data_IF_955930668666
#
_entry.id   IF_955930668666
#
_cell.length_a   1.000
_cell.length_b   1.000
_cell.length_c   1.000
_cell.angle_alpha   90.00
_cell.angle_beta   90.00
_cell.angle_gamma   90.00
#
_symmetry.space_group_name_H-M   'P 1'
#
loop_
_entity.id
_entity.type
_entity.pdbx_description
1 polymer ?
#
# COMPACT_ATOMS: atom_id res chain seq x y z
N UNK A 1 -23.90 -5.00 -15.24
CA UNK A 1 -23.90 -5.10 -16.71
C UNK A 1 -22.98 -6.14 -17.22
N UNK A 2 -22.97 -6.83 -18.40
CA UNK A 2 -21.84 -7.40 -18.44
C UNK A 2 -20.64 -7.02 -19.34
N UNK A 3 -19.64 -7.04 -19.32
CA UNK A 3 -18.78 -6.68 -19.42
C UNK A 3 -17.77 -7.85 -20.42
N UNK A 4 -18.11 -8.01 -21.34
CA UNK A 4 -17.29 -9.59 -21.95
C UNK A 4 -15.44 -9.14 -22.14
N UNK A 5 -15.26 -7.73 -22.69
CA UNK A 5 -13.74 -8.14 -22.52
C UNK A 5 -13.02 -7.89 -21.33
N UNK A 6 -13.35 -7.53 -20.07
CA UNK A 6 -12.84 -7.76 -19.09
C UNK A 6 -12.75 -9.02 -18.53
N UNK A 7 -13.93 -9.86 -19.43
CA UNK A 7 -13.82 -11.10 -18.51
C UNK A 7 -13.18 -11.97 -19.48
N UNK A 8 -13.21 -11.77 -20.48
CA UNK A 8 -12.31 -12.52 -21.37
C UNK A 8 -10.77 -12.09 -21.78
N UNK A 9 -10.24 -10.75 -20.54
CA UNK A 9 -9.05 -10.30 -20.78
C UNK A 9 -8.62 -11.35 -19.16
N UNK A 10 -9.20 -11.11 -18.24
CA UNK A 10 -9.20 -12.04 -16.89
C UNK A 10 -8.71 -13.84 -17.67
N UNK A 11 -9.48 -14.38 -18.22
CA UNK A 11 -9.55 -15.61 -18.81
C UNK A 11 -8.23 -16.29 -19.58
N UNK A 12 -7.80 -15.14 -20.32
CA UNK A 12 -6.89 -15.36 -20.95
C UNK A 12 -5.45 -14.99 -20.83
N UNK A 13 -5.42 -14.02 -19.32
CA UNK A 13 -4.37 -14.06 -18.92
C UNK A 13 -4.32 -15.22 -18.34
N UNK A 14 -5.42 -15.55 -17.17
CA UNK A 14 -4.99 -16.86 -16.79
C UNK A 14 -4.64 -18.36 -17.09
N UNK A 15 -5.13 -18.03 -18.21
CA UNK A 15 -4.86 -19.61 -19.52
C UNK A 15 -3.17 -19.28 -19.67
N UNK A 16 -3.01 -17.87 -20.12
CA UNK A 16 -1.00 -17.91 -20.30
C UNK A 16 -0.67 -18.05 -19.02
N UNK A 17 -0.64 -17.18 -17.81
CA UNK A 17 -0.39 -17.31 -16.31
C UNK A 17 -0.09 -18.48 -15.46
N UNK A 18 -1.08 -19.70 -15.98
CA UNK A 18 -1.40 -20.39 -14.77
C UNK A 18 -1.90 -21.47 -15.76
N UNK A 19 -1.82 -22.37 -16.61
CA UNK A 19 -2.76 -23.07 -17.11
C UNK A 19 -3.02 -24.38 -16.88
N UNK A 20 -2.22 -24.75 -15.47
CA UNK A 20 -2.83 -26.31 -14.85
C UNK A 20 -3.20 -25.84 -13.61
N UNK A 21 -3.50 -24.69 -13.02
CA UNK A 21 -3.86 -24.31 -11.56
C UNK A 21 -2.19 -23.94 -10.54
N UNK A 22 -1.05 -24.43 -10.85
CA UNK A 22 -0.44 -24.74 -10.25
C UNK A 22 -0.60 -23.62 -8.68
N UNK A 23 0.73 -23.69 -7.79
CA UNK A 23 0.78 -22.98 -6.51
C UNK A 23 1.19 -21.89 -5.71
N UNK A 24 2.25 -21.66 -7.54
CA UNK A 24 2.82 -20.22 -7.34
C UNK A 24 1.99 -19.13 -8.11
N UNK A 25 1.08 -19.30 -8.76
CA UNK A 25 0.02 -18.09 -9.06
C UNK A 25 -1.35 -17.75 -8.37
N UNK A 26 -0.72 -17.08 -7.78
CA UNK A 26 -1.73 -16.61 -6.19
C UNK A 26 -2.41 -15.38 -6.52
N UNK A 27 -3.48 -14.56 -5.96
CA UNK A 27 -4.00 -14.02 -5.72
C UNK A 27 -3.51 -12.18 -5.84
N UNK A 28 -1.83 -12.08 -5.38
CA UNK A 28 -0.97 -10.61 -5.48
C UNK A 28 -1.05 -10.76 -6.80
N UNK A 29 -0.60 -11.85 -7.20
CA UNK A 29 -0.21 -11.80 -8.32
C UNK A 29 -0.97 -11.32 -9.51
N UNK A 30 -1.90 -12.25 -9.46
CA UNK A 30 -2.89 -12.02 -9.92
C UNK A 30 -3.79 -10.29 -10.56
N UNK A 31 -3.75 -9.73 -9.44
CA UNK A 31 -3.87 -8.48 -9.43
C UNK A 31 -3.29 -7.65 -9.91
N UNK A 32 -1.55 -7.89 -10.27
CA UNK A 32 -0.28 -7.06 -10.44
C UNK A 32 -0.50 -7.05 -12.20
N UNK A 33 -0.65 -8.59 -12.41
CA UNK A 33 -0.37 -8.94 -13.81
C UNK A 33 -1.73 -8.53 -14.64
N UNK A 34 -3.29 -8.55 -14.05
CA UNK A 34 -4.23 -7.72 -14.77
C UNK A 34 -4.18 -6.35 -14.46
N UNK A 35 -3.76 -5.45 -13.54
CA UNK A 35 -2.94 -4.27 -13.77
C UNK A 35 -2.27 -4.20 -15.10
N UNK A 36 -0.95 -4.18 -15.07
CA UNK A 36 -0.17 -4.39 -16.10
C UNK A 36 -0.54 -4.58 -17.10
N UNK A 37 -1.13 -5.73 -17.62
CA UNK A 37 -1.99 -5.98 -18.96
C UNK A 37 -2.80 -4.77 -18.91
N UNK A 38 -4.21 -4.23 -18.12
CA UNK A 38 -4.93 -3.06 -18.60
C UNK A 38 -3.60 -1.71 -18.96
N UNK A 39 -2.76 -1.82 -17.99
CA UNK A 39 -1.75 -0.09 -18.61
C UNK A 39 -1.26 -0.51 -20.13
N UNK A 40 -0.84 -2.12 -20.26
CA UNK A 40 -0.55 -1.87 -21.97
C UNK A 40 -1.86 -2.26 -23.17
N UNK A 41 -2.71 -2.67 -23.02
CA UNK A 41 -4.38 -2.78 -23.50
C UNK A 41 -4.68 -1.40 -23.67
N UNK A 42 -4.43 -0.48 -22.67
CA UNK A 42 -4.86 0.73 -22.52
C UNK A 42 -3.88 1.69 -23.78
N UNK A 43 -2.66 1.67 -23.66
CA UNK A 43 -1.73 1.94 -24.01
C UNK A 43 -2.25 2.06 -25.75
N UNK A 44 -2.45 1.04 -25.81
CA UNK A 44 -2.90 0.72 -27.85
C UNK A 44 -4.52 1.00 -27.73
N UNK A 45 -4.88 2.31 -26.98
CA UNK A 45 -6.02 2.02 -27.38
C UNK A 45 -7.74 0.81 -26.83
N UNK A 46 -7.42 0.38 -26.10
CA UNK A 46 -8.29 -0.65 -25.36
C UNK A 46 -8.64 -0.58 -23.95
N UNK A 47 -9.51 -0.05 -23.56
CA UNK A 47 -10.05 0.06 -22.37
C UNK A 47 -10.95 -1.22 -22.13
N UNK A 48 -10.61 -1.74 -21.43
CA UNK A 48 -11.19 -3.38 -20.99
C UNK A 48 -12.13 -2.74 -19.50
N UNK A 49 -11.96 -1.50 -19.03
CA UNK A 49 -13.10 -1.18 -18.11
C UNK A 49 -12.55 -1.51 -16.67
N UNK A 50 -10.74 -2.04 -16.48
CA UNK A 50 -10.77 -2.64 -15.46
C UNK A 50 -10.97 -1.97 -14.04
N UNK A 51 -11.98 -2.30 -13.43
CA UNK A 51 -11.95 -1.81 -11.68
C UNK A 51 -10.55 -2.00 -10.95
N UNK A 52 -10.26 -0.72 -10.94
CA UNK A 52 -9.19 -1.08 -9.79
C UNK A 52 -8.72 0.31 -8.36
N UNK A 53 -7.97 0.14 -8.10
CA UNK A 53 -7.66 1.48 -6.85
C UNK A 53 -6.60 0.60 -6.61
N UNK A 54 -5.52 2.10 -6.08
CA UNK A 54 -4.37 1.72 -5.74
C UNK A 54 -4.28 1.79 -3.92
N UNK A 55 -4.08 0.50 -3.54
CA UNK A 55 -4.45 -0.06 -1.70
C UNK A 55 -3.12 -0.81 -1.28
N UNK A 56 -2.94 -0.57 -0.14
CA UNK A 56 -1.66 -0.65 0.58
C UNK A 56 -0.13 -2.00 -0.24
N UNK A 57 -0.61 -3.05 -1.01
CA UNK A 57 0.71 -3.31 -1.77
C UNK A 57 0.17 -3.06 -3.03
N UNK A 58 0.18 -1.72 -3.38
CA UNK A 58 -0.17 -1.24 -4.85
C UNK A 58 -1.56 -1.77 -5.40
N UNK A 59 -1.61 -1.68 -6.60
CA UNK A 59 -3.14 -1.80 -7.48
C UNK A 59 -3.80 -2.88 -7.18
N UNK A 60 -4.78 -3.07 -6.88
CA UNK A 60 -5.94 -4.31 -6.60
C UNK A 60 -7.44 -3.81 -7.31
N UNK A 61 -7.65 -5.17 -7.22
CA UNK A 61 -9.32 -5.09 -8.01
C UNK A 61 -10.51 -4.75 -7.17
N UNK A 62 -11.06 -4.00 -7.25
CA UNK A 62 -12.30 -4.01 -6.41
C UNK A 62 -12.98 -5.46 -6.41
N UNK A 63 -13.49 -6.19 -5.64
CA UNK A 63 -14.36 -7.49 -5.66
C UNK A 63 -15.85 -7.05 -6.25
N UNK A 64 -16.48 -6.35 -5.86
CA UNK A 64 -17.81 -5.91 -5.58
C UNK A 64 -18.27 -5.50 -7.15
N UNK A 65 -17.33 -4.53 -8.08
CA UNK A 65 -17.60 -3.51 -9.38
C UNK A 65 -16.66 -5.18 -10.13
N UNK A 66 -15.96 -5.80 -9.90
CA UNK A 66 -15.90 -6.48 -11.03
C UNK A 66 -16.39 -7.65 -11.21
N UNK A 67 -17.34 -8.32 -9.70
CA UNK A 67 -18.79 -9.10 -9.65
C UNK A 67 -19.70 -8.20 -10.53
N UNK A 68 -20.22 -7.02 -10.12
CA UNK A 68 -20.97 -6.12 -11.15
C UNK A 68 -20.93 -6.28 -12.41
N UNK A 69 -19.53 -5.87 -13.35
CA UNK A 69 -19.03 -6.13 -14.32
C UNK A 69 -18.84 -7.67 -15.29
N UNK A 70 -18.55 -8.38 -14.23
CA UNK A 70 -17.95 -9.71 -15.18
C UNK A 70 -19.18 -10.45 -14.92
N UNK A 71 -19.66 -10.75 -13.74
CA UNK A 71 -20.75 -11.43 -13.44
C UNK A 71 -20.93 -12.97 -12.42
N UNK A 72 -19.54 -12.64 -12.04
CA UNK A 72 -18.87 -14.21 -11.16
C UNK A 72 -18.05 -12.95 -10.19
N UNK A 73 -17.69 -13.40 -9.12
CA UNK A 73 -16.90 -12.61 -7.95
C UNK A 73 -15.24 -12.73 -8.20
N UNK A 74 -14.58 -12.36 -7.71
CA UNK A 74 -12.70 -12.27 -8.16
C UNK A 74 -12.57 -13.85 -7.59
N UNK A 75 -12.97 -13.78 -6.47
CA UNK A 75 -12.59 -15.29 -6.12
C UNK A 75 -12.94 -16.13 -6.61
N UNK A 76 -13.92 -16.35 -7.34
CA UNK A 76 -14.11 -17.45 -8.36
C UNK A 76 -12.99 -17.98 -9.48
N UNK A 77 -11.77 -16.78 -9.50
CA UNK A 77 -10.90 -16.50 -10.53
C UNK A 77 -9.49 -16.62 -9.47
N UNK A 78 -9.14 -15.88 -8.71
CA UNK A 78 -8.40 -15.59 -7.34
C UNK A 78 -9.15 -16.54 -6.04
N UNK A 79 -9.16 -17.00 -5.55
CA UNK A 79 -9.11 -17.35 -4.05
C UNK A 79 -8.74 -16.67 -2.93
N UNK A 80 -8.99 -16.49 -1.95
CA UNK A 80 -7.92 -15.80 -1.08
C UNK A 80 -7.10 -16.40 -0.61
N UNK A 81 -7.79 -17.81 -0.32
CA UNK A 81 -6.57 -18.88 0.11
C UNK A 81 -6.10 -20.01 -1.57
N UNK A 82 -5.27 -19.63 -1.68
CA UNK A 82 -4.25 -21.28 -2.70
C UNK A 82 -4.20 -20.09 -4.01
N UNK A 83 -4.27 -21.42 -5.10
CA UNK A 83 -3.85 -20.78 -6.34
C UNK A 83 -4.77 -20.46 -6.80
N UNK A 84 -4.35 -19.46 -8.20
CA UNK A 84 -5.81 -19.33 -8.77
C UNK A 84 -6.37 -20.30 -9.65
N UNK A 85 -7.48 -20.29 -10.45
CA UNK A 85 -7.80 -20.93 -11.11
C UNK A 85 -7.78 -21.32 -12.61
N UNK A 86 -7.52 -22.64 -12.69
CA UNK A 86 -7.42 -22.97 -14.19
C UNK A 86 -8.45 -22.76 -15.27
N UNK A 87 -8.37 -21.91 -16.35
CA UNK A 87 -9.23 -21.63 -16.83
C UNK A 87 -8.78 -22.57 -18.63
N UNK A 88 -10.24 -23.75 -18.53
CA UNK A 88 -10.26 -24.41 -19.85
C UNK A 88 -10.84 -23.70 -21.02
N UNK A 89 -11.70 -22.81 -20.98
CA UNK A 89 -12.43 -22.82 -21.80
C UNK A 89 -12.69 -21.34 -21.72
N UNK A 90 -12.28 -20.12 -22.75
CA UNK A 90 -12.22 -18.57 -22.67
C UNK A 90 -14.08 -18.49 -23.59
N UNK A 91 -14.71 -17.14 -22.70
CA UNK A 91 -15.72 -17.27 -23.59
C UNK A 91 -14.87 -15.89 -24.21
N UNK A 92 -15.57 -15.93 -25.55
CA UNK A 92 -15.23 -15.41 -27.21
C UNK A 92 -16.32 -14.25 -27.08
N UNK A 93 -17.36 -14.59 -26.56
CA UNK A 93 -18.86 -13.92 -26.72
C UNK A 93 -18.56 -12.38 -26.54
N UNK A 94 -19.43 -11.45 -27.66
CA UNK A 94 -19.34 -9.89 -27.57
C UNK A 94 -18.41 -9.47 -27.87
N UNK A 95 -16.96 -10.03 -28.36
CA UNK A 95 -15.57 -9.59 -28.11
C UNK A 95 -15.30 -9.39 -30.04
N UNK A 96 -14.80 -8.25 -30.34
CA UNK A 96 -14.31 -7.89 -31.59
C UNK A 96 -13.02 -8.69 -31.38
N UNK A 97 -12.85 -9.06 -33.08
CA UNK A 97 -11.76 -10.74 -33.12
C UNK A 97 -10.31 -9.93 -32.93
N UNK A 98 -10.46 -7.90 -33.69
CA UNK A 98 -8.78 -7.71 -33.33
C UNK A 98 -9.22 -7.22 -32.05
N UNK A 99 -9.95 -6.94 -31.01
CA UNK A 99 -9.68 -6.94 -29.58
C UNK A 99 -9.38 -8.34 -28.74
N UNK A 100 -9.66 -9.35 -29.27
CA UNK A 100 -9.58 -10.70 -28.76
C UNK A 100 -7.88 -10.77 -29.05
N UNK A 101 -7.62 -11.00 -30.31
CA UNK A 101 -6.51 -10.98 -30.71
C UNK A 101 -5.12 -10.19 -30.15
N UNK A 102 -5.71 -8.86 -29.92
CA UNK A 102 -4.52 -7.94 -28.72
C UNK A 102 -4.27 -8.45 -27.78
N UNK A 103 -5.37 -8.63 -26.89
CA UNK A 103 -5.89 -9.30 -25.42
C UNK A 103 -4.84 -10.73 -25.52
N UNK A 104 -4.90 -11.44 -26.24
CA UNK A 104 -3.92 -12.21 -26.28
C UNK A 104 -2.51 -12.45 -26.96
N UNK A 105 -2.25 -11.71 -27.58
CA UNK A 105 -0.87 -10.97 -27.67
C UNK A 105 -0.49 -10.69 -26.47
N UNK A 106 -0.66 -9.44 -25.76
CA UNK A 106 -0.04 -8.60 -24.63
C UNK A 106 0.03 -9.61 -23.39
N UNK A 107 -1.69 -10.27 -23.28
CA UNK A 107 -1.34 -11.48 -22.00
C UNK A 107 -0.26 -12.27 -22.32
N UNK A 108 0.18 -12.88 -23.50
CA UNK A 108 1.24 -14.07 -23.44
C UNK A 108 2.61 -12.69 -23.49
N UNK A 109 2.73 -11.47 -24.01
CA UNK A 109 3.65 -11.02 -24.37
C UNK A 109 4.44 -10.89 -22.26
N UNK A 110 3.34 -10.22 -22.03
CA UNK A 110 3.42 -9.91 -20.21
C UNK A 110 3.84 -11.22 -19.27
N UNK A 111 3.06 -12.47 -19.84
CA UNK A 111 3.62 -13.44 -19.24
C UNK A 111 5.22 -13.68 -19.16
N UNK A 112 5.62 -13.94 -20.42
CA UNK A 112 6.57 -14.61 -20.89
C UNK A 112 8.08 -13.18 -20.37
N UNK A 113 7.65 -11.83 -19.85
CA UNK A 113 8.62 -11.41 -19.22
C UNK A 113 9.09 -12.21 -17.71
N UNK A 114 8.13 -12.82 -17.53
CA UNK A 114 8.31 -13.28 -15.67
C UNK A 114 8.31 -15.06 -15.90
N UNK A 115 8.71 -15.46 -17.08
CA UNK A 115 8.93 -16.92 -17.20
C UNK A 115 10.43 -16.85 -18.16
N UNK A 116 11.10 -18.16 -17.88
CA UNK A 116 12.21 -18.24 -18.08
C UNK A 116 12.06 -19.92 -18.66
N UNK A 117 11.77 -20.63 -19.91
CA UNK A 117 11.26 -21.47 -20.39
C UNK A 117 9.96 -22.03 -19.34
N UNK A 118 9.39 -22.97 -19.09
CA UNK A 118 8.37 -23.05 -18.26
C UNK A 118 8.06 -22.79 -16.71
N UNK A 119 8.64 -21.62 -16.17
CA UNK A 119 9.33 -21.35 -14.55
C UNK A 119 8.78 -20.34 -14.27
N UNK A 120 8.45 -19.74 -13.62
CA UNK A 120 8.72 -18.47 -12.71
C UNK A 120 9.81 -17.98 -13.02
N UNK A 121 10.48 -16.78 -13.25
CA UNK A 121 11.89 -16.49 -12.80
C UNK A 121 12.12 -16.59 -11.30
N UNK A 122 13.02 -16.46 -10.31
CA UNK A 122 13.56 -16.32 -9.03
C UNK A 122 13.01 -15.14 -8.94
N UNK A 123 12.67 -14.84 -7.35
CA UNK A 123 11.91 -13.57 -7.42
C UNK A 123 10.98 -12.71 -7.97
N UNK A 124 10.28 -13.68 -8.92
CA UNK A 124 9.53 -12.92 -9.97
C UNK A 124 8.42 -11.90 -9.16
N UNK A 125 7.68 -12.26 -8.19
CA UNK A 125 7.02 -10.95 -7.45
C UNK A 125 7.45 -10.05 -7.19
N UNK A 126 8.69 -9.49 -6.72
CA UNK A 126 9.56 -8.57 -6.53
C UNK A 126 9.60 -7.61 -8.18
N UNK A 127 9.75 -8.28 -8.64
CA UNK A 127 9.46 -7.52 -10.11
C UNK A 127 8.52 -7.31 -10.67
N UNK A 128 7.42 -8.13 -10.26
CA UNK A 128 6.16 -8.01 -11.09
C UNK A 128 6.12 -6.84 -9.63
N UNK A 129 5.91 -6.69 -8.77
CA UNK A 129 5.17 -5.31 -7.83
C UNK A 129 6.21 -4.27 -7.98
N UNK A 130 7.65 -4.56 -8.27
CA UNK A 130 8.30 -3.03 -8.44
C UNK A 130 7.71 -2.50 -10.49
N UNK A 131 7.75 -3.25 -11.30
CA UNK A 131 7.00 -2.75 -12.47
C UNK A 131 5.31 -2.41 -12.30
N UNK A 132 4.66 -2.56 -11.31
CA UNK A 132 3.43 -2.32 -10.62
C UNK A 132 3.42 -0.67 -10.26
N UNK A 133 4.85 -0.53 -9.30
CA UNK A 133 4.92 0.58 -8.73
C UNK A 133 5.52 1.58 -9.39
N UNK A 134 6.07 1.44 -10.29
CA UNK A 134 6.02 2.25 -11.37
C UNK A 134 5.67 2.94 -12.00
N UNK A 135 4.19 2.92 -11.97
CA UNK A 135 2.35 3.20 -12.33
C UNK A 135 2.15 4.11 -10.70
N UNK A 136 2.65 3.92 -9.83
CA UNK A 136 2.48 4.31 -8.24
C UNK A 136 1.92 5.95 -8.85
N UNK A 137 0.41 6.43 -8.30
CA UNK A 137 0.64 8.45 -8.41
C UNK A 137 1.20 8.77 -7.98
N UNK A 138 2.19 8.62 -6.73
CA UNK A 138 2.60 9.33 -5.63
C UNK A 138 3.67 8.56 -5.85
N UNK A 139 5.42 9.70 -5.49
CA UNK A 139 6.46 8.87 -5.36
C UNK A 139 6.55 8.25 -3.93
N UNK A 140 5.55 8.93 -2.57
CA UNK A 140 5.45 8.48 -0.72
C UNK A 140 5.36 7.00 -1.42
N UNK A 141 4.41 6.17 -2.57
CA UNK A 141 4.30 4.67 -2.03
C UNK A 141 5.17 3.85 -2.27
N UNK A 142 6.26 4.27 -3.18
CA UNK A 142 7.17 3.56 -3.46
C UNK A 142 8.09 3.64 -2.57
N UNK A 143 8.69 4.87 -1.98
CA UNK A 143 9.65 5.27 -0.54
C UNK A 143 8.92 4.60 0.06
N UNK A 144 7.65 4.58 0.70
CA UNK A 144 7.57 3.73 2.09
C UNK A 144 7.13 2.53 1.49
N UNK A 145 6.90 1.96 0.71
CA UNK A 145 6.34 0.74 0.82
C UNK A 145 7.89 -0.02 0.44
N UNK A 146 8.49 -0.24 -0.68
CA UNK A 146 9.42 -0.20 -1.17
C UNK A 146 10.97 -0.09 -0.58
N UNK A 147 10.93 1.30 0.22
CA UNK A 147 11.75 1.62 0.63
C UNK A 147 12.13 1.17 2.33
N UNK A 148 11.33 2.24 3.00
CA UNK A 148 11.52 2.52 4.40
C UNK A 148 10.74 0.72 5.29
N UNK A 149 9.76 0.08 4.60
CA UNK A 149 9.40 -0.93 5.00
C UNK A 149 10.52 -2.18 5.16
N UNK A 150 10.93 -1.91 3.59
CA UNK A 150 12.39 -3.00 3.89
C UNK A 150 13.46 -2.88 4.65
N UNK A 151 13.67 -1.10 5.19
CA UNK A 151 14.74 -0.77 6.07
C UNK A 151 14.24 -1.38 7.40
N UNK A 152 13.05 -0.69 7.80
CA UNK A 152 12.76 -1.65 8.89
C UNK A 152 12.96 -2.86 9.17
N UNK A 153 12.61 -3.97 7.86
CA UNK A 153 13.04 -5.05 8.37
C UNK A 153 14.26 -5.79 8.50
N UNK A 154 15.15 -4.95 7.71
CA UNK A 154 16.24 -4.84 7.76
C UNK A 154 17.00 -4.74 9.30
N UNK A 155 16.54 -3.14 9.72
CA UNK A 155 16.78 -2.80 11.28
C UNK A 155 16.34 -3.88 11.93
N UNK A 156 15.18 -5.01 11.88
CA UNK A 156 14.87 -6.24 12.71
C UNK A 156 16.16 -6.79 12.67
N UNK A 157 16.70 -7.12 11.62
CA UNK A 157 17.86 -8.21 11.39
C UNK A 157 19.28 -7.38 12.19
N UNK A 158 19.53 -6.12 12.62
CA UNK A 158 20.48 -5.51 12.45
C UNK A 158 21.73 -5.07 11.50
N UNK A 159 21.60 -5.38 10.30
CA UNK A 159 22.05 -5.04 9.02
C UNK A 159 21.87 -3.33 8.88
N UNK A 160 21.21 -2.65 9.73
CA UNK A 160 20.50 -1.34 9.67
C UNK A 160 20.68 -0.53 10.61
N UNK A 161 21.21 0.93 10.60
CA UNK A 161 21.22 1.95 11.75
C UNK A 161 20.39 2.32 12.09
N UNK A 162 20.27 3.34 12.99
CA UNK A 162 18.96 4.11 13.65
C UNK A 162 18.95 5.40 12.75
N UNK A 163 20.03 6.29 12.37
CA UNK A 163 20.35 6.68 11.29
C UNK A 163 19.96 6.70 10.30
N UNK A 164 19.99 5.53 9.88
CA UNK A 164 19.54 5.46 8.65
C UNK A 164 18.24 5.63 8.16
N UNK A 165 17.50 5.42 9.48
CA UNK A 165 15.59 4.81 9.63
C UNK A 165 15.22 6.49 9.81
N UNK A 166 15.97 6.87 10.72
CA UNK A 166 16.05 8.80 10.49
C UNK A 166 15.80 9.49 9.05
N UNK A 167 16.92 8.94 8.02
CA UNK A 167 17.20 9.67 6.88
C UNK A 167 16.13 8.97 5.78
N UNK A 168 15.44 7.92 6.15
CA UNK A 168 14.38 7.80 5.38
C UNK A 168 13.13 8.51 6.00
N UNK A 169 12.82 8.48 6.99
CA UNK A 169 12.01 9.67 7.69
C UNK A 169 11.95 11.02 7.20
N UNK A 170 12.81 11.27 6.90
CA UNK A 170 13.23 13.01 6.70
C UNK A 170 12.87 12.92 5.31
N UNK A 171 13.23 11.10 4.61
CA UNK A 171 12.92 11.26 3.03
C UNK A 171 11.23 11.60 3.11
N UNK A 172 10.86 10.48 3.74
CA UNK A 172 9.07 10.40 3.78
C UNK A 172 8.05 11.86 3.95
N UNK A 173 8.50 12.81 4.68
CA UNK A 173 8.57 14.19 4.56
C UNK A 173 8.43 14.87 3.73
N UNK A 174 9.80 15.15 3.00
CA UNK A 174 9.97 15.80 1.35
C UNK A 174 8.93 15.05 0.16
N UNK A 175 8.94 14.33 0.41
CA UNK A 175 8.07 13.69 -0.65
C UNK A 175 6.86 13.25 -0.15
N UNK A 176 5.85 13.67 0.87
CA UNK A 176 4.60 13.57 1.07
C UNK A 176 3.92 14.28 0.06
N UNK A 177 2.75 13.96 -0.41
CA UNK A 177 1.92 14.24 -1.40
C UNK A 177 0.82 15.06 -1.00
N UNK A 178 1.46 16.75 -0.19
CA UNK A 178 0.58 16.73 0.27
C UNK A 178 -0.68 17.42 -0.01
N UNK A 179 -0.58 18.00 -0.94
CA UNK A 179 -1.55 18.82 -1.93
C UNK A 179 -2.60 17.66 -2.22
N UNK A 180 -2.81 16.27 -2.53
CA UNK A 180 -3.70 15.85 -2.74
C UNK A 180 -4.10 14.60 -1.52
N UNK A 181 -3.35 14.38 -0.08
CA UNK A 181 -2.86 13.37 0.62
C UNK A 181 -3.22 14.69 1.89
N UNK A 182 -4.00 15.60 2.02
CA UNK A 182 -3.88 16.63 2.85
C UNK A 182 -4.67 16.12 4.49
N UNK A 183 -5.48 15.54 4.20
CA UNK A 183 -6.55 14.74 5.03
C UNK A 183 -6.06 14.02 6.47
N UNK A 184 -4.42 13.38 5.76
CA UNK A 184 -3.56 12.84 6.23
C UNK A 184 -2.21 12.95 6.62
N UNK A 185 -2.20 14.27 6.27
CA UNK A 185 -0.85 14.97 6.49
C UNK A 185 -0.43 15.36 7.62
N UNK A 186 -1.31 16.14 8.80
CA UNK A 186 -0.61 16.49 9.83
C UNK A 186 -0.88 14.53 10.90
N UNK A 187 -1.68 14.60 10.36
CA UNK A 187 -1.91 12.52 11.03
C UNK A 187 -0.15 11.97 11.04
N UNK A 188 0.17 12.19 9.30
CA UNK A 188 1.98 11.75 9.42
C UNK A 188 2.50 12.36 10.02
N UNK A 189 2.30 13.81 9.89
CA UNK A 189 3.54 14.47 11.00
C UNK A 189 3.83 13.63 12.53
N UNK A 190 2.71 13.85 13.07
CA UNK A 190 2.60 12.80 14.23
C UNK A 190 2.98 11.61 14.02
N UNK A 191 2.64 10.88 13.32
CA UNK A 191 3.27 9.52 13.48
C UNK A 191 4.83 9.42 13.06
N UNK A 192 5.07 10.39 12.27
CA UNK A 192 6.86 10.32 12.12
C UNK A 192 7.63 10.59 12.81
N UNK A 193 7.06 11.54 14.17
CA UNK A 193 7.72 12.19 15.15
C UNK A 193 7.27 11.27 16.53
N UNK A 194 6.32 10.63 16.14
CA UNK A 194 6.30 9.01 17.28
C UNK A 194 7.12 7.54 17.10
N UNK A 195 7.20 7.65 15.54
CA UNK A 195 8.41 7.02 14.99
C UNK A 195 9.55 7.49 15.73
N UNK A 196 10.13 8.03 15.76
CA UNK A 196 11.47 8.89 16.15
C UNK A 196 11.34 8.95 17.75
N UNK A 197 10.50 8.97 18.40
CA UNK A 197 10.51 8.52 19.49
C UNK A 197 10.34 7.38 20.12
N UNK A 198 9.92 6.60 19.46
CA UNK A 198 10.07 4.95 19.04
C UNK A 198 11.18 4.29 19.22
N UNK A 199 12.43 4.96 18.43
CA UNK A 199 13.22 4.87 17.98
C UNK A 199 14.61 4.92 19.09
N UNK A 200 14.45 5.81 19.71
CA UNK A 200 15.21 5.73 21.30
C UNK A 200 14.82 4.27 22.19
N UNK A 201 13.90 3.59 21.75
CA UNK A 201 13.83 2.08 22.43
C UNK A 201 14.04 0.77 22.23
N UNK A 202 14.59 1.12 20.57
CA UNK A 202 15.72 0.26 20.08
C UNK A 202 14.95 -0.63 20.23
N UNK A 203 13.40 -1.33 19.26
CA UNK A 203 12.34 -2.09 19.30
C UNK A 203 12.10 -2.02 17.85
N UNK A 204 12.89 -2.39 16.83
CA UNK A 204 12.45 -2.39 15.39
C UNK A 204 10.70 -3.43 14.84
N UNK A 205 10.57 -4.59 15.71
CA UNK A 205 9.25 -4.95 15.08
C UNK A 205 8.04 -4.30 16.11
N UNK A 206 8.35 -3.14 17.06
CA UNK A 206 7.61 -2.61 17.48
C UNK A 206 6.99 -0.98 16.55
N UNK A 207 8.09 -0.62 15.64
CA UNK A 207 8.47 0.67 15.25
C UNK A 207 7.45 0.02 13.39
N UNK A 208 8.08 -1.30 13.18
CA UNK A 208 7.48 -1.90 12.15
C UNK A 208 5.79 -1.86 12.31
N UNK A 209 5.56 -1.91 13.21
CA UNK A 209 3.58 -2.37 13.82
C UNK A 209 3.23 -0.60 13.22
N UNK A 210 4.19 0.26 14.14
CA UNK A 210 3.35 1.37 14.12
C UNK A 210 3.38 2.33 12.49
N UNK A 211 4.40 1.50 11.61
CA UNK A 211 4.12 1.77 10.37
C UNK A 211 3.53 1.47 9.49
N UNK A 212 3.31 -0.42 9.91
CA UNK A 212 2.52 -0.59 9.20
C UNK A 212 0.90 0.34 9.59
N UNK A 213 0.27 0.01 11.17
CA UNK A 213 -0.83 1.13 11.15
C UNK A 213 -0.99 2.40 9.92
N UNK A 214 0.05 3.45 10.12
CA UNK A 214 0.08 4.00 9.37
C UNK A 214 -0.25 3.72 7.84
N UNK A 215 0.21 3.19 7.40
CA UNK A 215 0.25 2.41 6.16
C UNK A 215 -1.11 2.66 5.48
N UNK A 216 -1.85 1.53 6.86
CA UNK A 216 -3.19 1.19 6.26
C UNK A 216 -4.01 2.36 6.20
N UNK A 217 -4.25 3.34 6.82
CA UNK A 217 -4.75 4.68 7.02
C UNK A 217 -4.80 5.24 5.65
N UNK A 218 -3.54 5.64 5.37
CA UNK A 218 -2.48 6.09 4.52
C UNK A 218 -3.28 5.56 3.20
N UNK A 219 -3.04 3.97 3.60
CA UNK A 219 -3.76 3.60 1.99
C UNK A 219 -5.39 3.67 1.80
N UNK A 220 -6.47 3.38 2.90
CA UNK A 220 -8.02 3.91 3.09
C UNK A 220 -8.13 5.25 2.22
N UNK A 221 -7.23 6.25 2.38
CA UNK A 221 -7.56 7.97 1.83
C UNK A 221 -7.29 7.26 0.16
N UNK A 222 -6.12 6.26 -0.02
CA UNK A 222 -5.64 6.49 -1.47
C UNK A 222 -6.02 5.76 -2.07
N UNK A 223 -7.02 4.88 -1.72
CA UNK A 223 -7.90 3.63 -2.69
C UNK A 223 -9.32 4.71 -3.32
N UNK A 224 -9.81 5.34 -1.89
CA UNK A 224 -10.43 6.73 -2.21
C UNK A 224 -10.05 7.46 -3.69
N UNK A 225 -9.10 8.05 -3.42
CA UNK A 225 -8.11 9.06 -4.32
C UNK A 225 -8.04 8.75 -5.24
N UNK A 226 -7.45 7.33 -5.33
CA UNK A 226 -6.96 6.33 -6.82
C UNK A 226 -7.60 5.57 -7.35
N UNK A 227 -8.60 5.88 -7.94
CA UNK A 227 -8.92 4.46 -8.30
C UNK A 227 -9.49 4.87 -9.75
N UNK A 228 -9.75 3.58 -10.11
CA UNK A 228 -10.35 3.75 -11.43
C UNK A 228 -11.52 2.43 -12.11
N UNK A 229 -12.68 3.24 -12.85
CA UNK A 229 -13.48 2.40 -13.50
C UNK A 229 -14.14 1.85 -12.11
N UNK A 230 -14.12 2.15 -10.93
CA UNK A 230 -15.29 1.98 -9.53
C UNK A 230 -16.76 3.25 -9.76
N UNK A 231 -17.43 2.34 -9.58
CA UNK A 231 -19.18 2.79 -9.01
C UNK A 231 -18.65 4.02 -7.87
N UNK A 232 -19.49 5.48 -8.22
CA UNK A 232 -19.19 6.47 -7.33
C UNK A 232 -20.58 5.74 -5.92
N UNK A 233 -21.34 4.84 -6.39
CA UNK A 233 -21.73 4.08 -4.87
C UNK A 233 -20.36 3.81 -3.57
N UNK A 234 -19.54 2.89 -4.25
CA UNK A 234 -18.80 2.29 -4.37
C UNK A 234 -17.74 2.80 -3.23
N UNK A 235 -17.70 4.30 -4.21
CA UNK A 235 -16.74 5.25 -3.54
C UNK A 235 -17.13 5.97 -2.50
N UNK A 236 -18.55 5.89 -2.81
CA UNK A 236 -19.09 7.24 -1.52
C UNK A 236 -18.98 6.60 -0.08
N UNK A 237 -18.97 5.37 -0.05
CA UNK A 237 -19.19 4.32 0.70
C UNK A 237 -18.06 4.25 1.40
N UNK A 238 -17.01 4.37 0.65
CA UNK A 238 -15.34 4.16 1.37
C UNK A 238 -15.31 5.50 1.77
N UNK A 239 -15.91 6.79 1.34
CA UNK A 239 -15.51 8.10 1.66
C UNK A 239 -16.70 8.49 3.13
N UNK A 240 -17.21 7.71 3.28
CA UNK A 240 -18.34 7.81 4.66
C UNK A 240 -17.61 6.91 5.74
N UNK A 241 -16.86 6.26 5.65
CA UNK A 241 -16.51 5.06 6.51
C UNK A 241 -14.94 5.54 6.84
N UNK A 242 -14.21 6.62 5.96
CA UNK A 242 -12.75 6.85 5.79
C UNK A 242 -12.58 7.86 7.70
N UNK A 243 -13.62 8.93 7.92
CA UNK A 243 -13.46 9.28 8.63
C UNK A 243 -13.13 8.62 10.08
N UNK A 244 -14.74 7.85 10.14
CA UNK A 244 -14.15 6.90 11.63
C UNK A 244 -13.13 6.09 11.64
N UNK A 245 -12.30 5.53 10.75
CA UNK A 245 -11.02 4.67 10.73
C UNK A 245 -10.52 5.88 11.08
N UNK A 246 -9.91 6.57 10.66
CA UNK A 246 -9.34 7.96 10.68
C UNK A 246 -9.35 8.53 12.36
N UNK A 247 -10.15 9.03 12.94
CA UNK A 247 -10.64 9.08 14.08
C UNK A 247 -9.88 7.57 15.20
N UNK A 248 -10.36 6.50 14.67
CA UNK A 248 -9.78 5.18 15.65
C UNK A 248 -8.55 4.99 15.88
N UNK A 249 -7.77 5.55 14.45
CA UNK A 249 -6.29 5.67 14.21
C UNK A 249 -5.58 6.76 15.01
N UNK A 250 -6.07 7.84 14.93
CA UNK A 250 -5.69 8.94 15.64
C UNK A 250 -6.22 8.59 17.29
N UNK A 251 -6.98 8.04 17.62
CA UNK A 251 -7.24 7.67 19.11
C UNK A 251 -6.13 6.76 19.82
N UNK A 252 -5.68 6.02 18.68
CA UNK A 252 -4.92 4.45 19.15
C UNK A 252 -3.44 4.97 19.10
N UNK A 253 -2.96 6.42 17.99
CA UNK A 253 -1.89 6.73 17.81
C UNK A 253 -1.39 7.54 18.96
N UNK A 254 -2.33 8.15 19.84
CA UNK A 254 -1.93 9.35 20.38
C UNK A 254 -1.59 8.24 21.76
N UNK A 255 -2.45 7.22 22.29
CA UNK A 255 -2.41 6.26 22.96
C UNK A 255 -1.20 5.92 22.94
N UNK A 256 -0.30 5.73 21.98
CA UNK A 256 1.10 5.16 22.12
C UNK A 256 2.37 6.02 22.16
N UNK A 257 2.07 7.80 21.84
CA UNK A 257 2.85 8.79 21.92
C UNK A 257 3.12 9.00 23.68
N UNK A 258 1.81 8.95 24.37
CA UNK A 258 1.88 9.21 25.80
C UNK A 258 2.49 8.20 26.17
N UNK A 259 2.40 7.07 25.85
CA UNK A 259 3.08 5.55 26.47
C UNK A 259 4.88 6.15 25.96
N UNK A 260 4.89 6.14 24.90
CA UNK A 260 6.61 6.49 24.73
C UNK A 260 7.26 7.49 25.74
N UNK A 261 6.15 8.57 25.73
CA UNK A 261 6.57 10.06 26.47
C UNK A 261 7.27 9.37 28.00
N UNK A 262 5.92 8.93 28.47
CA UNK A 262 6.06 8.15 29.37
C UNK A 262 6.71 7.39 30.51
N UNK A 263 7.61 6.53 28.85
CA UNK A 263 8.76 5.87 28.91
C UNK A 263 9.85 7.14 29.59
N UNK A 264 9.86 7.43 28.47
CA UNK A 264 11.05 8.48 28.32
C UNK A 264 10.96 9.41 29.47
N UNK A 265 10.22 9.95 30.07
CA UNK A 265 10.06 10.52 31.43
C UNK A 265 10.48 9.53 32.87
N UNK A 266 10.59 8.28 32.20
CA UNK A 266 10.97 7.05 33.22
C UNK A 266 12.64 7.21 33.31
N UNK A 267 12.99 6.88 32.13
CA UNK A 267 14.43 6.52 31.70
C UNK A 267 15.08 7.94 32.25
N UNK A 268 14.68 9.18 32.13
CA UNK A 268 15.25 10.45 32.67
C UNK A 268 14.97 10.39 34.28
N UNK A 269 15.38 9.21 34.99
CA UNK A 269 15.29 9.99 36.30
C UNK A 269 15.99 11.23 36.42
N UNK A 270 15.71 12.39 36.79
CA UNK A 270 16.68 13.42 36.96
C UNK A 270 17.58 13.30 37.77
N UNK A 271 19.02 13.56 37.62
CA UNK A 271 19.96 13.39 38.29
C UNK A 271 19.82 15.09 39.07
N UNK A 272 19.99 15.13 40.30
CA UNK A 272 19.75 15.91 41.52
C UNK A 272 20.23 17.57 40.57
N UNK A 273 20.85 17.47 39.93
CA UNK A 273 21.34 18.49 39.45
C UNK A 273 20.70 19.40 38.19
N UNK A 274 19.95 18.60 37.12
CA UNK A 274 18.83 18.85 36.24
C UNK A 274 17.81 19.22 37.61
N UNK A 275 16.91 18.06 38.15
CA UNK A 275 16.15 19.05 39.27
C UNK A 275 16.47 20.68 39.75
N UNK A 276 17.66 20.76 40.03
CA UNK A 276 17.80 21.86 40.67
C UNK A 276 18.21 22.86 39.37
N UNK A 277 18.20 22.37 38.19
CA UNK A 277 18.52 23.46 37.20
C UNK A 277 16.80 23.54 36.65
N UNK A 278 16.01 22.98 36.73
CA UNK A 278 14.72 23.17 36.51
C UNK A 278 13.60 24.08 37.32
N UNK A 279 14.51 24.03 38.94
CA UNK A 279 13.71 24.44 39.72
C UNK A 279 14.08 26.07 39.17
N UNK A 280 15.59 26.05 39.40
CA UNK A 280 16.36 27.56 38.73
C UNK A 280 15.46 28.34 37.98
N UNK A 281 15.03 27.79 36.61
CA UNK A 281 14.73 28.14 35.37
C UNK A 281 12.97 28.83 35.96
N UNK A 282 12.17 27.46 36.64
CA UNK A 282 10.79 28.36 36.68
C UNK A 282 10.93 29.45 38.11
N UNK A 283 12.20 29.55 38.56
CA UNK A 283 12.07 30.25 39.66
C UNK A 283 12.65 31.82 38.92
N UNK A 284 13.17 31.67 37.85
CA UNK A 284 13.91 32.90 36.74
C UNK A 284 12.37 32.83 36.40
N UNK A 285 11.70 32.49 35.43
CA UNK A 285 10.36 32.54 35.04
C UNK A 285 9.22 33.24 35.69
N UNK A 286 9.27 32.65 36.96
CA UNK A 286 7.91 33.11 37.77
C UNK A 286 8.63 34.71 38.25
N UNK A 287 10.08 34.83 38.40
CA UNK A 287 10.27 36.18 39.13
C UNK A 287 10.48 37.11 37.87
N UNK A 288 10.49 36.89 36.51
CA UNK A 288 9.98 37.45 35.75
C UNK A 288 9.04 38.18 34.88
N UNK A 289 7.77 37.08 35.68
CA UNK A 289 6.61 37.04 35.37
C UNK A 289 5.84 38.17 36.06
N UNK A 290 6.31 38.15 37.66
CA UNK A 290 5.74 38.79 38.87
C UNK A 290 6.18 40.07 39.08
N UNK A 291 7.55 40.65 38.12
CA UNK A 291 8.23 41.89 37.96
C UNK A 291 7.43 42.98 37.10
N UNK A 292 6.47 42.48 36.46
CA UNK A 292 5.64 43.96 35.58
C UNK A 292 4.41 44.05 36.51
#
# INVERSE_FOLDING_TARGET
>A
MSNPCLKFAVETLLKEANPNGGPYFRTTHFHKMMFLLYKQLKKKNLDIKLPYSWYHYGPFMDGTEFERQVGVPISYYAPDEGPTRAIDCISYEGIPSKNARLVERESRSLVKRYKENDRYKFDYLNILLDNAYAFAPFEFQKVFNRGFILILKQFKSYDVSEEEVELYLDKLIKIFPYTEMHEVYDTFLEWNDTIHLALNYKNPSYIAVLAEKFWLIYSELLHIKKNENISDDIIELWSINFPEKLDEYLAGQEQERRRLLQMRRRDRVPNEETQKIVVKLNDLAYNLAAKK
#
